data_IF_767847272999
#
_entry.id   IF_767847272999
#
_cell.length_a   1.000
_cell.length_b   1.000
_cell.length_c   1.000
_cell.angle_alpha   90.00
_cell.angle_beta   90.00
_cell.angle_gamma   90.00
#
_symmetry.space_group_name_H-M   'P 1'
#
loop_
_entity.id
_entity.type
_entity.pdbx_description
1 polymer ?
#
# COMPACT_ATOMS: atom_id res chain seq x y z
N UNK A 1 -57.58 -30.29 -1.36
CA UNK A 1 -57.02 -29.94 0.01
C UNK A 1 -55.54 -30.56 -0.60
N UNK A 2 -54.79 -29.32 -0.96
CA UNK A 2 -54.00 -28.26 -0.54
C UNK A 2 -52.78 -28.54 0.36
N UNK A 3 -51.54 -29.01 -0.76
CA UNK A 3 -50.57 -29.44 0.10
C UNK A 3 -50.12 -28.21 1.30
N UNK A 4 -49.28 -29.33 2.16
CA UNK A 4 -48.31 -28.84 3.04
C UNK A 4 -47.29 -27.81 1.98
N UNK A 5 -47.10 -26.28 2.57
CA UNK A 5 -46.11 -25.77 2.10
C UNK A 5 -44.80 -26.02 3.20
N UNK A 6 -43.82 -26.16 2.15
CA UNK A 6 -42.44 -26.39 2.79
C UNK A 6 -41.87 -25.07 3.98
N UNK A 7 -40.96 -24.61 4.99
CA UNK A 7 -41.19 -24.24 5.89
C UNK A 7 -40.16 -22.59 5.20
N UNK A 8 -40.81 -21.63 4.93
CA UNK A 8 -39.99 -20.44 4.07
C UNK A 8 -38.18 -20.22 4.39
N UNK A 9 -37.93 -20.96 3.53
CA UNK A 9 -36.04 -20.26 4.03
C UNK A 9 -36.45 -19.11 4.87
N UNK A 10 -35.31 -19.24 5.95
CA UNK A 10 -34.92 -18.39 6.77
C UNK A 10 -34.23 -17.16 5.77
N UNK A 11 -35.08 -15.77 5.84
CA UNK A 11 -34.35 -15.24 4.89
C UNK A 11 -32.84 -14.56 5.76
N UNK A 12 -32.15 -14.14 5.20
CA UNK A 12 -30.76 -13.59 5.52
C UNK A 12 -31.20 -11.84 6.36
N UNK A 13 -31.08 -12.18 7.64
CA UNK A 13 -30.97 -10.84 8.53
C UNK A 13 -29.61 -10.40 8.24
N UNK A 14 -29.64 -9.27 7.28
CA UNK A 14 -28.17 -8.36 7.28
C UNK A 14 -28.55 -7.36 8.36
N UNK A 15 -27.97 -7.98 9.32
CA UNK A 15 -27.61 -7.29 10.38
C UNK A 15 -26.29 -6.55 10.09
N UNK A 16 -26.09 -5.37 10.50
CA UNK A 16 -24.42 -4.79 10.33
C UNK A 16 -23.64 -6.48 10.35
N UNK A 17 -22.66 -6.36 9.72
CA UNK A 17 -21.42 -6.95 9.38
C UNK A 17 -20.76 -6.71 11.02
N UNK A 18 -20.77 -7.09 11.94
CA UNK A 18 -19.74 -7.08 12.87
C UNK A 18 -17.94 -7.24 12.41
N UNK A 19 -17.98 -5.85 12.60
CA UNK A 19 -16.87 -5.91 12.45
C UNK A 19 -15.18 -7.19 12.80
N UNK A 20 -15.37 -8.42 12.63
CA UNK A 20 -14.66 -9.59 12.98
C UNK A 20 -13.72 -8.71 13.81
N UNK A 21 -12.87 -9.61 14.82
CA UNK A 21 -11.62 -9.31 15.46
C UNK A 21 -10.45 -8.90 14.71
N UNK A 22 -9.90 -7.45 14.83
CA UNK A 22 -9.04 -6.89 14.08
C UNK A 22 -8.15 -7.98 13.60
N UNK A 23 -7.29 -7.90 12.64
CA UNK A 23 -6.50 -9.28 12.08
C UNK A 23 -5.33 -9.01 13.32
N UNK A 24 -5.16 -9.96 13.36
CA UNK A 24 -3.50 -10.54 14.33
C UNK A 24 -2.45 -9.98 13.71
N UNK A 25 -2.03 -8.69 13.74
CA UNK A 25 -0.40 -8.54 13.46
C UNK A 25 0.48 -9.01 13.26
N UNK A 26 0.35 -10.30 12.44
CA UNK A 26 1.57 -11.00 12.26
C UNK A 26 2.84 -10.52 12.35
N UNK A 27 3.96 -10.86 12.76
CA UNK A 27 4.88 -9.62 12.86
C UNK A 27 5.81 -10.03 11.64
N UNK A 28 5.56 -9.13 10.72
CA UNK A 28 6.35 -9.19 9.59
C UNK A 28 7.76 -9.57 9.48
N UNK A 29 8.36 -10.42 8.78
CA UNK A 29 9.48 -11.13 8.83
C UNK A 29 10.65 -9.40 8.82
N UNK A 30 11.83 -9.45 9.72
CA UNK A 30 12.65 -8.16 9.34
C UNK A 30 13.40 -8.34 7.96
N UNK A 31 13.29 -9.54 7.37
CA UNK A 31 13.98 -9.72 6.39
C UNK A 31 13.13 -9.01 5.12
N UNK A 32 11.45 -9.31 4.84
CA UNK A 32 10.78 -9.03 4.00
C UNK A 32 10.78 -7.41 4.45
N UNK A 33 11.06 -6.67 5.51
CA UNK A 33 11.04 -5.27 5.65
C UNK A 33 12.63 -4.58 5.06
N UNK A 34 13.58 -5.56 4.77
CA UNK A 34 14.65 -4.88 4.11
C UNK A 34 14.66 -5.23 3.51
N UNK A 35 13.80 -6.15 2.58
CA UNK A 35 13.71 -6.24 0.96
C UNK A 35 12.83 -4.87 0.43
N UNK A 36 11.65 -4.58 1.18
CA UNK A 36 10.80 -3.34 0.87
C UNK A 36 11.72 -2.04 1.05
N UNK A 37 12.62 -1.70 2.00
CA UNK A 37 13.29 -0.93 2.02
C UNK A 37 14.39 -0.72 0.73
N UNK A 38 14.73 -1.90 0.51
CA UNK A 38 16.12 -1.78 -0.55
C UNK A 38 14.88 -1.49 -1.64
N UNK A 39 14.36 -1.95 -1.72
CA UNK A 39 13.75 -1.69 -2.98
C UNK A 39 12.89 -0.31 -3.41
N UNK A 40 12.76 0.55 -2.54
CA UNK A 40 12.48 1.75 -2.05
C UNK A 40 13.50 2.59 -2.47
N UNK A 41 14.64 1.99 -2.26
CA UNK A 41 15.88 3.10 -1.90
C UNK A 41 16.01 3.23 -3.87
N UNK A 42 16.09 1.62 -4.43
CA UNK A 42 16.35 1.77 -5.97
C UNK A 42 15.64 2.62 -6.31
N UNK A 43 14.36 2.50 -6.10
CA UNK A 43 13.69 3.32 -6.71
C UNK A 43 13.22 4.83 -6.54
N UNK A 44 13.67 4.89 -4.99
CA UNK A 44 14.04 6.18 -5.05
C UNK A 44 15.30 6.93 -5.69
N UNK A 45 16.19 5.99 -5.81
CA UNK A 45 17.79 6.34 -6.42
C UNK A 45 17.23 7.04 -7.91
N UNK A 46 16.67 6.31 -8.48
CA UNK A 46 16.09 6.04 -10.10
C UNK A 46 15.19 7.31 -10.36
N UNK A 47 14.28 8.07 -9.23
CA UNK A 47 13.68 9.27 -9.88
C UNK A 47 14.43 10.26 -9.40
N UNK A 48 15.43 10.29 -8.18
CA UNK A 48 16.14 11.47 -8.05
C UNK A 48 17.31 11.55 -9.12
N UNK A 49 17.99 10.64 -9.99
CA UNK A 49 18.16 10.35 -11.06
C UNK A 49 18.13 11.00 -12.71
N UNK A 50 16.86 10.67 -12.68
CA UNK A 50 15.69 11.50 -13.13
C UNK A 50 15.19 12.51 -13.44
N UNK A 51 15.44 13.08 -11.88
CA UNK A 51 15.07 14.61 -11.50
C UNK A 51 16.77 15.63 -11.77
N UNK A 52 17.61 14.75 -11.72
CA UNK A 52 18.62 15.41 -12.11
C UNK A 52 18.96 15.25 -13.24
N UNK A 53 18.87 14.31 -14.16
CA UNK A 53 18.99 14.48 -15.88
C UNK A 53 17.83 15.68 -16.27
N UNK A 54 16.74 15.59 -16.00
CA UNK A 54 16.02 16.54 -16.11
C UNK A 54 16.10 17.82 -15.88
N UNK A 55 16.64 18.42 -14.48
CA UNK A 55 16.94 19.75 -14.44
C UNK A 55 18.47 20.12 -15.19
N UNK A 56 19.19 19.05 -15.63
CA UNK A 56 20.43 19.26 -16.83
C UNK A 56 19.44 19.71 -18.15
N UNK A 57 18.79 19.05 -18.28
CA UNK A 57 17.95 19.47 -19.68
C UNK A 57 17.13 20.75 -20.03
N UNK A 58 16.42 21.33 -18.87
CA UNK A 58 15.76 22.49 -18.76
C UNK A 58 14.38 22.08 -18.29
N UNK A 59 14.22 20.77 -18.22
CA UNK A 59 12.78 20.75 -17.99
C UNK A 59 12.24 20.96 -16.67
N UNK A 60 12.34 21.81 -16.02
CA UNK A 60 11.80 22.25 -14.39
C UNK A 60 11.17 21.26 -14.05
N UNK A 61 9.82 21.22 -14.66
CA UNK A 61 8.65 20.67 -14.10
C UNK A 61 8.66 18.98 -14.29
N UNK A 62 9.57 18.28 -14.84
CA UNK A 62 9.32 16.93 -14.69
C UNK A 62 10.73 16.59 -13.37
N UNK A 63 11.74 17.72 -13.56
CA UNK A 63 12.37 17.45 -12.60
C UNK A 63 12.09 17.78 -11.26
N UNK A 64 11.09 18.72 -10.88
CA UNK A 64 10.11 19.04 -9.73
C UNK A 64 9.43 17.98 -8.96
N UNK A 65 8.48 17.27 -10.18
CA UNK A 65 7.97 16.30 -9.98
C UNK A 65 9.03 14.63 -9.97
N UNK A 66 9.53 14.62 -10.29
CA UNK A 66 10.03 13.09 -10.48
C UNK A 66 11.27 13.45 -9.00
N UNK A 67 11.67 14.32 -8.46
CA UNK A 67 12.30 15.16 -7.05
C UNK A 67 11.55 14.61 -6.16
N UNK A 68 9.72 15.45 -5.99
CA UNK A 68 9.06 15.22 -4.72
C UNK A 68 8.97 13.36 -5.14
N UNK A 69 8.58 13.43 -6.20
CA UNK A 69 8.24 11.60 -6.54
C UNK A 69 9.61 10.48 -5.38
N UNK A 70 10.84 10.78 -5.72
CA UNK A 70 11.83 10.38 -5.00
C UNK A 70 11.94 10.25 -3.43
N UNK A 71 11.71 12.01 -3.02
CA UNK A 71 11.48 12.43 -1.75
C UNK A 71 10.32 11.33 -0.73
N UNK A 72 9.25 11.60 -1.83
CA UNK A 72 8.15 10.30 -0.98
C UNK A 72 8.49 9.00 -0.99
N UNK A 73 8.83 8.34 -1.98
CA UNK A 73 9.31 7.30 -1.63
C UNK A 73 10.83 6.36 -1.04
N UNK A 74 11.43 7.51 -0.60
CA UNK A 74 12.41 7.20 0.49
C UNK A 74 11.86 7.17 1.81
N UNK A 75 11.00 8.77 1.89
CA UNK A 75 10.31 8.66 2.82
C UNK A 75 9.67 7.71 3.60
N UNK A 76 8.41 6.79 2.59
CA UNK A 76 7.89 5.69 2.77
C UNK A 76 8.56 4.25 3.14
N UNK A 77 9.66 4.19 2.25
CA UNK A 77 10.67 2.91 2.71
C UNK A 77 11.65 3.52 3.77
N UNK A 78 11.74 4.66 4.26
CA UNK A 78 13.00 4.96 5.70
C UNK A 78 11.43 4.46 6.99
N UNK A 79 10.52 4.78 6.47
CA UNK A 79 9.17 4.49 7.12
C UNK A 79 8.62 3.53 7.67
N UNK A 80 9.06 2.40 6.42
CA UNK A 80 8.91 0.71 6.65
C UNK A 80 10.54 0.32 7.37
N UNK A 81 10.88 1.13 7.33
CA UNK A 81 12.60 0.01 8.06
C UNK A 81 12.20 0.75 9.51
N UNK A 82 12.00 1.61 9.99
CA UNK A 82 12.10 2.34 11.09
C UNK A 82 11.08 1.64 12.21
N UNK A 83 9.35 2.08 11.25
CA UNK A 83 8.38 1.70 11.89
C UNK A 83 7.95 -0.33 12.24
N UNK A 84 8.92 -0.83 11.40
CA UNK A 84 9.16 -2.67 11.62
C UNK A 84 9.35 -3.20 13.09
#
# INVERSE_FOLDING_TARGET
MTGDRPPAPARPTGGPADPGPPPVAEQRPWLERLGLAAIAAVMGGLLAFMAYAAGTGGEWILATMSGAGAILTLGVGLSTLIRG
#
